data_IF_818046446837
#
_entry.id   IF_818046446837
#
_cell.length_a   1.000
_cell.length_b   1.000
_cell.length_c   1.000
_cell.angle_alpha   90.00
_cell.angle_beta   90.00
_cell.angle_gamma   90.00
#
_symmetry.space_group_name_H-M   'P 1'
#
loop_
_entity.id
_entity.type
_entity.pdbx_description
1 polymer ?
#
# COMPACT_ATOMS: atom_id res chain seq x y z
N UNK A 1 10.50 21.99 7.04
CA UNK A 1 10.58 21.80 8.58
C UNK A 1 10.63 20.34 8.44
N UNK A 2 11.60 19.35 9.21
CA UNK A 2 11.45 17.81 9.59
C UNK A 2 10.39 17.80 10.91
N UNK A 3 9.90 17.05 11.05
CA UNK A 3 9.66 16.40 12.50
C UNK A 3 10.76 15.71 12.74
N UNK A 4 11.23 15.82 13.96
CA UNK A 4 12.65 15.49 14.83
C UNK A 4 11.92 14.40 15.74
N UNK A 5 11.52 13.70 15.09
CA UNK A 5 11.13 12.29 16.44
C UNK A 5 12.48 11.47 16.61
N UNK A 6 12.76 11.14 18.34
CA UNK A 6 13.93 10.68 18.36
C UNK A 6 13.96 9.22 18.26
N UNK A 7 13.52 8.66 17.11
CA UNK A 7 13.36 7.53 16.66
C UNK A 7 14.41 6.50 16.94
N UNK A 8 15.63 6.72 17.42
CA UNK A 8 16.82 5.94 17.97
C UNK A 8 16.48 5.30 19.38
N UNK A 9 15.47 6.21 20.02
CA UNK A 9 15.65 5.30 21.42
C UNK A 9 13.97 5.29 21.49
N UNK A 10 13.53 5.21 20.30
CA UNK A 10 11.78 4.35 20.78
C UNK A 10 12.38 3.04 20.54
N UNK A 11 11.03 2.10 21.32
CA UNK A 11 11.35 0.43 20.79
C UNK A 11 10.42 0.63 19.58
N UNK A 12 10.06 -1.10 19.64
CA UNK A 12 9.40 -1.13 18.04
C UNK A 12 7.97 -0.55 18.22
N UNK A 13 7.28 -1.45 19.41
CA UNK A 13 6.26 -0.83 20.35
C UNK A 13 5.84 0.78 20.05
N UNK A 14 6.58 1.83 20.50
CA UNK A 14 6.50 2.57 20.50
C UNK A 14 6.45 3.22 18.70
N UNK A 15 7.33 2.68 17.63
CA UNK A 15 7.30 3.01 16.34
C UNK A 15 5.82 2.47 15.92
N UNK A 16 5.69 1.65 16.30
CA UNK A 16 4.58 1.29 15.77
C UNK A 16 3.09 2.37 16.03
N UNK A 17 3.09 2.11 17.25
CA UNK A 17 1.73 3.54 17.94
C UNK A 17 2.22 4.55 17.05
N UNK A 18 3.38 5.18 17.04
CA UNK A 18 3.43 6.50 16.41
C UNK A 18 2.83 6.36 14.86
N UNK A 19 3.46 5.27 13.99
CA UNK A 19 3.12 5.44 13.02
C UNK A 19 1.30 5.10 13.15
N UNK A 20 0.59 4.33 13.43
CA UNK A 20 -0.43 4.10 13.67
C UNK A 20 -1.75 5.74 13.83
N UNK A 21 -1.24 6.38 14.87
CA UNK A 21 -1.36 7.68 15.38
C UNK A 21 -1.35 9.22 14.31
N UNK A 22 -0.22 8.64 13.48
CA UNK A 22 -0.22 9.31 12.18
C UNK A 22 -0.96 9.08 11.21
N UNK A 23 -0.77 7.93 11.36
CA UNK A 23 -2.26 7.56 9.87
C UNK A 23 -3.69 7.68 10.31
N UNK A 24 -3.68 7.28 11.96
CA UNK A 24 -5.29 8.04 12.18
C UNK A 24 -5.56 9.68 11.35
N UNK A 25 -4.66 10.22 12.09
CA UNK A 25 -4.46 11.96 12.32
C UNK A 25 -4.38 12.11 10.57
N UNK A 26 -3.71 12.11 9.86
CA UNK A 26 -3.73 11.88 8.50
C UNK A 26 -5.44 12.18 7.55
N UNK A 27 -5.71 10.78 7.65
CA UNK A 27 -6.39 9.77 7.12
C UNK A 27 -8.12 10.19 7.60
N UNK A 28 -8.13 11.73 8.91
CA UNK A 28 -9.13 12.05 9.25
C UNK A 28 -9.32 13.58 8.56
N UNK A 29 -8.49 13.62 7.45
CA UNK A 29 -8.68 15.06 6.64
C UNK A 29 -8.14 14.27 5.29
N UNK A 30 -9.13 13.48 4.33
CA UNK A 30 -8.89 13.02 3.48
C UNK A 30 -8.43 13.65 2.25
N UNK A 31 -9.47 14.87 2.49
CA UNK A 31 -9.16 16.17 1.78
C UNK A 31 -8.26 17.30 0.90
N UNK A 32 -7.21 17.03 2.25
CA UNK A 32 -5.99 17.66 2.63
C UNK A 32 -4.88 17.13 1.28
N UNK A 33 -5.08 15.59 1.26
CA UNK A 33 -4.24 14.54 0.54
C UNK A 33 -4.72 14.70 -0.63
N UNK A 34 -4.27 15.28 -1.93
CA UNK A 34 -4.66 15.59 -2.98
C UNK A 34 -4.30 14.38 -3.64
N UNK A 35 -5.16 13.50 -3.97
CA UNK A 35 -4.26 12.04 -5.10
C UNK A 35 -3.65 12.20 -6.41
N UNK A 36 -2.37 12.26 -6.96
CA UNK A 36 -1.83 12.53 -8.13
C UNK A 36 -2.55 12.28 -8.79
N UNK A 37 -3.05 12.58 -10.16
CA UNK A 37 -3.64 12.77 -11.46
C UNK A 37 -3.27 11.36 -12.13
N UNK A 38 -2.07 10.83 -11.99
CA UNK A 38 -1.62 9.49 -12.38
C UNK A 38 -2.62 8.40 -11.71
N UNK A 39 -2.88 8.60 -10.65
CA UNK A 39 -3.82 7.48 -9.99
C UNK A 39 -4.90 7.62 -10.53
N UNK A 40 -5.62 8.57 -10.86
CA UNK A 40 -7.00 8.38 -12.16
C UNK A 40 -6.43 7.60 -12.95
N UNK A 41 -5.39 7.69 -14.21
CA UNK A 41 -5.21 7.31 -15.25
C UNK A 41 -4.77 5.78 -14.83
N UNK A 42 -4.07 5.18 -13.74
CA UNK A 42 -4.20 4.04 -13.47
C UNK A 42 -5.60 3.47 -13.45
N UNK A 43 -6.53 3.77 -12.70
CA UNK A 43 -7.39 3.32 -12.23
C UNK A 43 -8.28 3.00 -13.20
N UNK A 44 -8.41 4.03 -14.25
CA UNK A 44 -9.10 4.37 -15.81
C UNK A 44 -8.49 2.69 -16.76
N UNK A 45 -6.90 2.46 -16.73
CA UNK A 45 -6.45 1.27 -17.31
C UNK A 45 -7.02 0.30 -17.31
N UNK A 46 -7.00 0.03 -15.48
CA UNK A 46 -7.55 -0.86 -14.76
C UNK A 46 -8.49 -1.52 -14.83
N UNK A 47 -9.83 -0.49 -14.88
CA UNK A 47 -11.07 -0.59 -15.09
C UNK A 47 -11.35 -1.00 -16.53
N UNK A 48 -10.59 -0.65 -17.74
CA UNK A 48 -10.88 -0.86 -19.09
C UNK A 48 -10.32 -2.22 -19.29
N UNK A 49 -9.58 -2.79 -18.36
CA UNK A 49 -8.76 -4.02 -18.82
C UNK A 49 -9.64 -5.32 -18.20
N UNK A 50 -10.85 -4.58 -17.38
CA UNK A 50 -11.56 -5.60 -16.39
C UNK A 50 -12.85 -6.04 -17.53
N UNK A 51 -12.84 -4.78 -18.31
CA UNK A 51 -14.03 -4.26 -19.59
C UNK A 51 -14.18 -5.37 -20.20
N UNK A 52 -12.87 -5.61 -20.67
CA UNK A 52 -11.57 -5.91 -22.12
C UNK A 52 -11.72 -7.53 -21.47
N UNK A 53 -11.71 -8.05 -20.27
CA UNK A 53 -11.74 -9.45 -19.55
C UNK A 53 -9.85 -9.40 -19.65
N UNK A 54 -9.47 -8.64 -20.06
CA UNK A 54 -7.91 -8.92 -19.70
C UNK A 54 -7.48 -8.95 -18.38
N UNK A 55 -7.74 -8.42 -17.72
CA UNK A 55 -7.90 -8.49 -15.94
C UNK A 55 -9.04 -9.24 -15.47
N UNK A 56 -9.35 -9.75 -14.30
CA UNK A 56 -9.78 -10.23 -13.08
C UNK A 56 -9.63 -10.05 -11.86
N UNK A 57 -11.25 -9.93 -10.82
CA UNK A 57 -10.09 -9.41 -9.67
C UNK A 57 -10.00 -11.12 -8.96
N UNK A 58 -9.53 -11.24 -7.90
CA UNK A 58 -8.91 -12.47 -7.39
C UNK A 58 -8.59 -12.23 -5.75
N UNK A 59 -9.42 -13.49 -5.08
CA UNK A 59 -9.29 -13.24 -3.79
C UNK A 59 -7.79 -12.70 -3.29
N UNK A 60 -8.61 -12.20 -1.99
CA UNK A 60 -6.73 -11.66 -1.31
C UNK A 60 -6.08 -13.29 -0.66
N UNK A 61 -6.44 -14.00 -0.32
CA UNK A 61 -5.96 -15.56 -0.21
C UNK A 61 -5.42 -15.86 -1.22
N UNK A 62 -6.05 -16.07 -2.74
CA UNK A 62 -5.42 -16.34 -3.71
C UNK A 62 -4.15 -15.88 -4.03
N UNK A 63 -4.12 -14.40 -4.42
CA UNK A 63 -3.28 -13.14 -4.83
C UNK A 63 -1.99 -13.82 -4.01
N UNK A 64 -2.16 -13.91 -2.36
CA UNK A 64 -0.80 -14.12 -0.93
C UNK A 64 -0.45 -16.14 -1.19
N UNK A 65 -1.31 -16.44 -2.57
CA UNK A 65 -0.65 -18.04 -2.20
C UNK A 65 0.45 -17.79 -3.35
N UNK A 66 -0.14 -17.28 -4.83
CA UNK A 66 0.13 -17.35 -5.58
C UNK A 66 1.90 -16.59 -5.30
N UNK A 67 1.48 -14.92 -5.19
CA UNK A 67 2.84 -14.50 -4.59
C UNK A 67 3.71 -15.32 -3.87
N UNK A 68 3.48 -15.91 -3.11
CA UNK A 68 4.38 -16.67 -1.92
C UNK A 68 4.77 -17.74 -2.68
N UNK A 69 3.66 -18.72 -3.41
CA UNK A 69 4.50 -20.00 -4.45
C UNK A 69 5.30 -19.28 -5.75
N UNK A 70 5.61 -17.98 -6.21
CA UNK A 70 6.35 -17.45 -6.43
C UNK A 70 7.78 -16.77 -6.33
N UNK A 71 7.80 -16.42 -5.13
CA UNK A 71 9.12 -16.04 -4.22
C UNK A 71 9.81 -17.22 -3.61
N UNK A 72 9.05 -18.49 -3.55
CA UNK A 72 9.82 -19.51 -3.23
C UNK A 72 10.22 -20.02 -4.38
N UNK A 73 10.15 -19.83 -5.91
CA UNK A 73 10.40 -20.55 -6.86
C UNK A 73 11.66 -19.26 -7.36
N UNK A 74 11.08 -18.15 -6.67
CA UNK A 74 12.21 -17.15 -7.08
C UNK A 74 13.61 -17.85 -6.15
N UNK A 75 14.55 -19.07 -5.91
CA UNK A 75 15.48 -18.56 -5.31
C UNK A 75 16.10 -18.53 -6.60
N UNK A 76 16.95 -17.08 -5.95
CA UNK A 76 18.00 -16.77 -6.88
C UNK A 76 19.40 -17.27 -7.14
N UNK A 77 20.26 -16.92 -8.08
CA UNK A 77 21.27 -17.96 -8.18
C UNK A 77 22.32 -17.83 -6.94
#
# INVERSE_FOLDING_TARGET
>A
MAANLPLGQMSLEDKLEAMELLWADLSATPDQVVSPAWHRDELGRRRNQLEQGSARFQSWNDAMTDLKAELRGYQAP
#
